data_IF_632499095090
#
_entry.id   IF_632499095090
#
_cell.length_a   1.000
_cell.length_b   1.000
_cell.length_c   1.000
_cell.angle_alpha   90.00
_cell.angle_beta   90.00
_cell.angle_gamma   90.00
#
_symmetry.space_group_name_H-M   'P 1'
#
loop_
_entity.id
_entity.type
_entity.pdbx_description
1 polymer ?
#
# COMPACT_ATOMS: atom_id res chain seq x y z
N UNK A 1 21.73 -7.73 -9.37
CA UNK A 1 20.12 -8.17 -8.40
C UNK A 1 20.04 -6.51 -8.26
N UNK A 2 18.75 -5.31 -8.39
CA UNK A 2 18.66 -4.45 -8.38
C UNK A 2 17.80 -3.89 -7.48
N UNK A 3 18.91 -3.44 -6.45
CA UNK A 3 18.40 -3.12 -4.76
C UNK A 3 17.35 -2.34 -4.57
N UNK A 4 16.83 -1.52 -5.91
CA UNK A 4 15.04 -0.59 -6.36
C UNK A 4 14.49 -1.41 -5.61
N UNK A 5 13.87 -2.89 -5.69
CA UNK A 5 12.91 -3.04 -5.63
C UNK A 5 12.85 -4.07 -4.21
N UNK A 6 13.56 -3.42 -3.62
CA UNK A 6 13.58 -4.39 -2.05
C UNK A 6 12.23 -3.72 -1.48
N UNK A 7 12.09 -2.71 -0.85
CA UNK A 7 10.99 -2.03 -0.71
C UNK A 7 9.94 -2.27 -0.94
N UNK A 8 9.51 -2.89 -2.01
CA UNK A 8 8.35 -3.54 -2.91
C UNK A 8 8.45 -5.20 -2.47
N UNK A 9 9.23 -5.82 -2.14
CA UNK A 9 9.55 -7.58 -1.81
C UNK A 9 9.01 -7.24 -0.49
N UNK A 10 9.49 -6.52 0.40
CA UNK A 10 9.15 -6.59 1.88
C UNK A 10 8.14 -5.93 1.69
N UNK A 11 7.65 -5.33 0.89
CA UNK A 11 5.94 -4.79 1.29
C UNK A 11 4.91 -6.16 0.88
N UNK A 12 5.17 -6.51 -0.27
CA UNK A 12 4.91 -7.82 -0.68
C UNK A 12 4.82 -9.10 0.05
N UNK A 13 5.92 -9.46 0.89
CA UNK A 13 6.35 -10.37 2.01
C UNK A 13 5.71 -10.16 3.17
N UNK A 14 5.55 -8.92 3.51
CA UNK A 14 3.83 -8.34 4.69
C UNK A 14 2.61 -8.82 4.50
N UNK A 15 2.63 -8.49 3.07
CA UNK A 15 1.30 -8.81 2.51
C UNK A 15 0.28 -10.14 2.47
N UNK A 16 0.99 -10.92 2.21
CA UNK A 16 1.70 -12.30 2.27
C UNK A 16 1.31 -12.84 3.58
N UNK A 17 2.40 -12.30 4.19
CA UNK A 17 1.95 -13.19 5.65
C UNK A 17 0.94 -13.17 6.61
N UNK A 18 0.60 -11.29 6.07
CA UNK A 18 -1.11 -10.98 6.64
C UNK A 18 -2.15 -11.50 6.03
N UNK A 19 -2.12 -12.01 4.69
CA UNK A 19 -3.05 -12.86 4.21
C UNK A 19 -3.27 -13.81 4.31
N UNK A 20 -2.07 -14.79 4.74
CA UNK A 20 -2.20 -16.27 5.14
C UNK A 20 -1.94 -16.69 6.75
N UNK A 21 -1.41 -15.68 7.03
CA UNK A 21 -1.44 -16.42 8.60
C UNK A 21 -2.43 -15.84 9.39
N UNK A 22 -2.65 -14.63 9.21
CA UNK A 22 -4.04 -13.86 9.91
C UNK A 22 -5.54 -14.74 9.70
N UNK A 23 -6.09 -14.69 8.76
CA UNK A 23 -7.03 -15.59 8.74
C UNK A 23 -6.89 -17.22 8.91
N UNK A 24 -6.41 -17.42 9.07
CA UNK A 24 -5.86 -18.93 9.51
C UNK A 24 -6.11 -19.27 11.41
N UNK A 25 -5.36 -18.08 11.92
CA UNK A 25 -6.10 -18.24 13.36
C UNK A 25 -7.44 -17.97 13.34
N UNK A 26 -8.08 -17.30 12.44
CA UNK A 26 -9.58 -16.56 13.05
C UNK A 26 -10.44 -18.00 12.32
N UNK A 27 -9.76 -19.06 11.99
CA UNK A 27 -10.94 -20.17 11.11
C UNK A 27 -11.44 -20.73 12.15
N UNK A 28 -13.15 -20.82 12.05
CA UNK A 28 -13.71 -21.85 13.06
C UNK A 28 -13.56 -22.98 13.26
N UNK A 29 -13.52 -23.92 13.98
CA UNK A 29 -13.05 -24.78 14.67
C UNK A 29 -13.92 -25.86 13.60
N UNK A 30 -13.90 -26.86 13.04
CA UNK A 30 -15.11 -27.39 12.14
C UNK A 30 -15.16 -28.66 12.90
N UNK A 31 -16.53 -28.37 13.12
CA UNK A 31 -17.96 -28.91 13.34
C UNK A 31 -17.63 -30.42 12.92
N UNK A 32 -17.35 -31.50 13.27
CA UNK A 32 -17.81 -32.78 12.98
C UNK A 32 -19.09 -32.88 12.59
N UNK A 33 -20.08 -32.70 13.10
CA UNK A 33 -21.58 -33.11 12.80
C UNK A 33 -22.57 -31.97 12.27
N UNK A 34 -21.53 -30.89 11.81
CA UNK A 34 -22.50 -29.62 11.29
C UNK A 34 -22.08 -29.25 9.92
N UNK A 35 -23.16 -29.26 8.90
CA UNK A 35 -22.58 -28.40 7.78
C UNK A 35 -21.47 -27.35 7.65
N UNK A 36 -20.08 -28.15 7.41
CA UNK A 36 -19.26 -27.55 7.36
C UNK A 36 -18.56 -26.72 5.87
N UNK A 37 -19.80 -25.32 5.69
CA UNK A 37 -19.64 -24.82 4.61
C UNK A 37 -18.55 -23.80 4.45
N UNK A 38 -17.45 -23.92 3.61
CA UNK A 38 -16.26 -23.36 3.81
C UNK A 38 -16.49 -22.17 3.43
N UNK A 39 -17.62 -21.25 3.56
CA UNK A 39 -18.02 -19.93 3.23
C UNK A 39 -17.64 -18.73 4.42
N UNK A 40 -17.13 -19.24 5.64
CA UNK A 40 -16.92 -18.17 6.80
C UNK A 40 -15.37 -18.36 6.19
N UNK A 41 -15.11 -19.05 6.04
CA UNK A 41 -13.32 -18.84 5.47
C UNK A 41 -13.17 -17.94 4.45
N UNK A 42 -14.04 -18.38 3.24
CA UNK A 42 -13.78 -17.36 2.29
C UNK A 42 -14.16 -15.89 2.51
N UNK A 43 -15.43 -15.68 3.67
CA UNK A 43 -15.34 -14.69 3.73
C UNK A 43 -14.16 -13.95 4.26
N UNK A 44 -13.80 -14.44 5.62
CA UNK A 44 -12.54 -14.07 6.21
C UNK A 44 -11.28 -13.37 5.39
N UNK A 45 -10.90 -14.39 4.40
CA UNK A 45 -10.17 -14.35 3.40
C UNK A 45 -10.10 -13.41 2.33
N UNK A 46 -11.48 -12.75 2.08
CA UNK A 46 -11.73 -11.70 1.22
C UNK A 46 -12.04 -10.61 2.00
N UNK A 47 -12.53 -10.62 2.94
CA UNK A 47 -12.08 -9.16 3.80
C UNK A 47 -10.95 -8.89 3.74
N UNK A 48 -10.04 -9.94 4.77
CA UNK A 48 -8.14 -9.56 4.46
C UNK A 48 -8.00 -9.00 3.58
N UNK A 49 -7.87 -9.62 1.84
CA UNK A 49 -7.70 -9.20 0.94
C UNK A 49 -8.19 -7.87 0.41
N UNK A 50 -9.31 -7.38 0.78
CA UNK A 50 -10.13 -5.83 0.39
C UNK A 50 -9.05 -4.85 1.53
N UNK A 51 -9.42 -5.25 2.57
CA UNK A 51 -9.29 -4.41 3.63
C UNK A 51 -7.41 -3.98 3.45
N UNK A 52 -6.95 -5.38 3.71
CA UNK A 52 -5.20 -5.25 4.12
C UNK A 52 -4.74 -5.19 2.66
N UNK A 53 -5.24 -5.58 1.49
CA UNK A 53 -4.62 -5.22 -0.10
C UNK A 53 -4.88 -4.36 -0.40
N UNK A 54 -6.11 -3.65 -0.38
CA UNK A 54 -6.62 -2.43 -0.80
C UNK A 54 -6.16 -0.81 -0.21
N UNK A 55 -6.32 -1.27 0.91
CA UNK A 55 -5.49 -0.09 2.03
C UNK A 55 -4.13 0.18 1.70
N UNK A 56 -3.43 -1.01 1.64
CA UNK A 56 -1.82 -1.00 1.00
C UNK A 56 -2.10 -0.51 0.01
N UNK A 57 -2.30 -0.93 -0.90
CA UNK A 57 -1.97 -0.34 -2.25
C UNK A 57 -2.56 0.76 -2.53
N UNK A 58 -3.30 1.59 -1.58
CA UNK A 58 -4.54 2.96 -1.88
C UNK A 58 -2.99 3.63 -0.91
N UNK A 59 -2.15 3.13 0.01
CA UNK A 59 -1.00 4.14 1.26
C UNK A 59 0.06 3.98 -0.07
N UNK A 60 0.21 2.89 -1.02
CA UNK A 60 1.51 3.20 -1.94
C UNK A 60 1.01 4.47 -2.75
N UNK A 61 -0.32 4.25 -3.37
CA UNK A 61 -0.38 5.05 -3.72
C UNK A 61 -0.35 6.66 -3.88
N UNK A 62 -0.97 6.86 -2.58
CA UNK A 62 -0.61 8.17 -2.30
C UNK A 62 0.48 8.63 -1.80
N UNK A 63 1.08 7.83 -1.05
CA UNK A 63 2.75 8.15 -1.16
C UNK A 63 3.49 8.39 -2.25
N UNK A 64 3.08 7.44 -3.18
CA UNK A 64 3.55 8.01 -4.84
C UNK A 64 3.09 9.28 -5.22
N UNK A 65 2.14 9.41 -4.75
CA UNK A 65 1.50 11.13 -5.80
C UNK A 65 1.94 11.99 -4.92
N UNK A 66 1.66 12.06 -2.67
CA UNK A 66 2.08 13.02 -2.41
C UNK A 66 3.68 13.13 -2.66
N UNK A 67 4.62 12.65 -2.49
CA UNK A 67 5.92 12.88 -3.14
C UNK A 67 6.30 13.40 -4.20
N UNK A 68 5.40 12.74 -5.09
CA UNK A 68 5.27 13.57 -6.79
C UNK A 68 5.03 14.83 -6.34
N UNK A 69 3.82 15.22 -5.76
CA UNK A 69 3.17 16.42 -5.49
C UNK A 69 4.36 17.39 -4.92
N UNK A 70 5.22 17.19 -4.08
CA UNK A 70 6.24 17.84 -3.13
C UNK A 70 6.89 17.97 -4.05
N UNK A 71 7.23 17.42 -4.56
CA UNK A 71 8.67 17.49 -5.59
C UNK A 71 8.29 18.52 -6.56
N UNK A 72 7.23 18.66 -7.43
CA UNK A 72 6.17 19.82 -8.08
C UNK A 72 6.38 21.05 -7.72
N UNK A 73 5.81 20.57 -5.84
CA UNK A 73 5.36 22.34 -5.56
C UNK A 73 7.14 22.88 -5.03
N UNK A 74 8.51 22.34 -4.78
CA UNK A 74 9.13 22.85 -4.32
C UNK A 74 9.92 23.20 -5.94
N UNK A 75 9.83 22.67 -7.06
CA UNK A 75 10.60 23.15 -7.80
C UNK A 75 9.74 24.38 -8.44
N UNK A 76 8.63 24.24 -8.53
CA UNK A 76 7.81 25.51 -8.91
C UNK A 76 8.10 26.55 -8.01
N UNK A 77 8.64 26.58 -6.69
CA UNK A 77 8.95 27.35 -6.23
C UNK A 77 10.71 28.13 -6.74
N UNK A 78 11.34 27.19 -6.44
CA UNK A 78 12.75 27.68 -7.26
C UNK A 78 12.40 28.34 -8.56
N UNK A 79 12.06 27.94 -9.07
CA UNK A 79 11.76 28.82 -10.55
C UNK A 79 10.57 29.93 -10.61
N UNK A 80 9.79 30.78 -9.17
CA UNK A 80 9.52 31.59 -9.21
C UNK A 80 10.26 32.75 -8.56
N UNK A 81 11.90 32.43 -7.70
CA UNK A 81 12.82 33.18 -7.44
C UNK A 81 14.27 32.94 -7.94
N UNK A 82 14.03 31.94 -9.34
CA UNK A 82 15.05 32.35 -10.04
C UNK A 82 14.30 33.77 -11.10
N UNK A 83 13.37 33.81 -11.49
CA UNK A 83 12.63 35.13 -12.42
C UNK A 83 12.90 36.02 -11.26
N UNK A 84 12.42 36.32 -10.48
CA UNK A 84 12.77 37.36 -9.67
C UNK A 84 14.04 38.08 -9.52
N UNK A 85 15.17 37.41 -9.65
CA UNK A 85 16.60 37.05 -9.99
C UNK A 85 17.16 37.60 -10.72
N UNK A 86 16.31 37.64 -11.90
CA UNK A 86 16.55 38.18 -13.32
C UNK A 86 16.10 39.49 -13.55
N UNK A 87 14.96 39.63 -13.35
CA UNK A 87 14.17 41.12 -13.18
C UNK A 87 15.16 42.32 -12.53
N UNK A 88 15.91 41.79 -11.46
CA UNK A 88 16.21 42.67 -11.02
C UNK A 88 17.83 43.15 -11.62
N UNK A 89 18.32 42.09 -12.26
CA UNK A 89 19.70 42.26 -13.17
C UNK A 89 19.58 43.54 -14.17
N UNK A 90 18.29 43.24 -15.20
CA UNK A 90 18.00 44.40 -16.00
C UNK A 90 17.52 45.59 -15.52
#
# INVERSE_FOLDING_TARGET
MNWKHGKTITFLMVLIGHLFIFPRFFYPEPDPNGINCGMPILGITLAFWIIGGGGTVIIHLLYYFISKFVKYKLNKSELSESVDKEEKEN
#
